data_IF_383308914394
#
_entry.id   IF_383308914394
#
_cell.length_a   1.000
_cell.length_b   1.000
_cell.length_c   1.000
_cell.angle_alpha   90.00
_cell.angle_beta   90.00
_cell.angle_gamma   90.00
#
_symmetry.space_group_name_H-M   'P 1'
#
loop_
_entity.id
_entity.type
_entity.pdbx_description
1 polymer ?
#
# COMPACT_ATOMS: atom_id res chain seq x y z
N UNK A 1 27.09 4.86 -11.22
CA UNK A 1 25.84 4.45 -10.56
C UNK A 1 25.02 4.16 -12.25
N UNK A 2 24.59 3.01 -11.99
CA UNK A 2 24.17 2.14 -13.36
C UNK A 2 22.74 3.10 -13.42
N UNK A 3 21.89 3.41 -14.48
CA UNK A 3 21.28 4.09 -15.31
C UNK A 3 19.79 3.84 -14.41
N UNK A 4 19.80 2.51 -14.19
CA UNK A 4 18.41 1.78 -14.23
C UNK A 4 18.24 2.09 -12.52
N UNK A 5 19.24 1.96 -12.03
CA UNK A 5 19.12 2.44 -10.31
C UNK A 5 18.81 3.98 -10.05
N UNK A 6 19.01 4.78 -10.99
CA UNK A 6 18.46 6.14 -10.59
C UNK A 6 16.72 6.34 -11.66
N UNK A 7 16.77 5.43 -12.67
CA UNK A 7 15.07 5.60 -12.81
C UNK A 7 14.26 4.84 -11.80
N UNK A 8 14.50 3.75 -11.18
CA UNK A 8 14.09 3.24 -9.96
C UNK A 8 13.72 3.85 -9.30
N UNK A 9 15.13 4.94 -8.51
CA UNK A 9 14.54 5.53 -7.04
C UNK A 9 13.63 6.61 -8.02
N UNK A 10 14.19 7.00 -8.92
CA UNK A 10 13.01 8.66 -9.33
C UNK A 10 12.10 8.39 -9.19
N UNK A 11 11.14 6.85 -9.88
CA UNK A 11 9.94 6.26 -9.92
C UNK A 11 9.43 6.21 -8.80
N UNK A 12 9.78 5.06 -7.13
CA UNK A 12 9.52 5.24 -6.25
C UNK A 12 9.60 6.53 -5.95
N UNK A 13 10.27 7.30 -5.59
CA UNK A 13 10.20 8.97 -4.67
C UNK A 13 8.71 9.66 -5.70
N UNK A 14 8.59 9.41 -7.06
CA UNK A 14 7.25 9.91 -7.78
C UNK A 14 5.83 9.52 -6.61
N UNK A 15 6.00 8.29 -6.92
CA UNK A 15 5.19 7.56 -6.58
C UNK A 15 4.74 7.95 -4.89
N UNK A 16 5.64 7.74 -4.20
CA UNK A 16 5.32 7.78 -3.02
C UNK A 16 4.59 9.81 -2.62
N UNK A 17 5.17 10.43 -3.49
CA UNK A 17 4.87 12.06 -3.50
C UNK A 17 3.78 12.09 -4.36
N UNK A 18 2.92 11.41 -5.13
CA UNK A 18 1.14 11.30 -5.21
C UNK A 18 0.40 11.28 -4.10
N UNK A 19 -0.64 12.42 -4.15
CA UNK A 19 -1.24 12.31 -2.89
C UNK A 19 -1.70 11.11 -2.66
N UNK A 20 -2.94 10.74 -4.25
CA UNK A 20 -3.14 9.41 -4.23
C UNK A 20 -2.76 8.41 -3.37
N UNK A 21 -1.43 7.91 -3.15
CA UNK A 21 -0.78 7.02 -2.77
C UNK A 21 -0.92 7.07 -1.05
N UNK A 22 -0.25 8.42 -0.77
CA UNK A 22 -0.23 9.07 0.71
C UNK A 22 -2.04 9.07 1.30
N UNK A 23 -3.09 9.21 0.76
CA UNK A 23 -4.29 9.06 1.10
C UNK A 23 -4.52 7.78 1.28
N UNK A 24 -4.64 6.66 0.52
CA UNK A 24 -4.87 5.46 0.18
C UNK A 24 -4.33 4.61 1.62
N UNK A 25 -2.73 4.89 1.77
CA UNK A 25 -1.90 4.31 2.87
C UNK A 25 -2.74 5.02 4.01
N UNK A 26 -2.95 6.08 4.11
CA UNK A 26 -3.45 6.60 5.86
C UNK A 26 -4.64 5.95 6.12
N UNK A 27 -5.53 6.18 4.74
CA UNK A 27 -7.13 5.89 4.79
C UNK A 27 -7.21 4.71 4.72
N UNK A 28 -6.89 3.67 4.71
CA UNK A 28 -6.59 1.89 4.60
C UNK A 28 -6.08 1.61 6.24
N UNK A 29 -5.06 2.36 7.15
CA UNK A 29 -4.50 2.02 8.18
C UNK A 29 -5.75 2.75 8.96
N UNK A 30 -6.17 3.72 8.97
CA UNK A 30 -7.51 4.28 10.00
C UNK A 30 -8.35 3.44 10.16
N UNK A 31 -8.67 2.88 8.60
CA UNK A 31 -9.89 1.90 8.24
C UNK A 31 -9.76 0.81 9.25
N UNK A 32 -8.16 -0.03 9.06
CA UNK A 32 -8.10 -1.14 9.78
C UNK A 32 -8.11 -1.14 11.14
N UNK A 33 -7.87 0.42 11.90
CA UNK A 33 -8.31 0.54 13.59
C UNK A 33 -9.21 0.87 14.07
N UNK A 34 -9.89 1.00 12.92
CA UNK A 34 -11.18 1.30 12.94
C UNK A 34 -12.30 -0.09 13.12
N UNK A 35 -11.81 -1.03 12.10
CA UNK A 35 -12.41 -2.38 12.13
C UNK A 35 -12.15 -2.51 13.75
N UNK A 36 -10.90 -2.67 14.03
CA UNK A 36 -10.76 -3.43 15.39
C UNK A 36 -11.28 -2.61 16.43
N UNK A 37 -12.09 -1.54 16.84
CA UNK A 37 -12.85 -0.91 18.19
C UNK A 37 -14.08 -1.20 17.75
N UNK A 38 -14.57 -1.93 16.74
CA UNK A 38 -16.18 -2.33 16.78
C UNK A 38 -15.95 -3.36 17.59
N UNK A 39 -17.23 -2.78 18.78
CA UNK A 39 -17.42 -4.04 19.97
C UNK A 39 -18.84 -5.00 18.76
N UNK A 40 -18.08 -5.87 18.25
CA UNK A 40 -19.32 -7.04 17.81
C UNK A 40 -20.34 -7.37 19.06
N UNK A 41 -21.07 -6.61 19.52
CA UNK A 41 -22.16 -7.47 20.62
C UNK A 41 -22.55 -8.76 19.75
N UNK A 42 -22.43 -9.70 20.02
CA UNK A 42 -22.94 -11.26 19.68
C UNK A 42 -22.53 -12.32 18.93
N UNK A 43 -20.82 -12.45 18.97
CA UNK A 43 -20.73 -13.67 18.07
C UNK A 43 -19.17 -14.21 19.09
N UNK A 44 -19.72 -15.39 19.39
CA UNK A 44 -18.45 -16.20 20.09
C UNK A 44 -16.98 -16.40 19.05
N UNK A 45 -17.50 -16.01 17.91
CA UNK A 45 -16.43 -16.21 16.56
C UNK A 45 -15.99 -14.86 16.26
N UNK A 46 -16.64 -13.38 16.93
CA UNK A 46 -15.81 -12.12 16.19
C UNK A 46 -14.30 -11.32 16.35
N UNK A 47 -13.23 -12.14 16.81
CA UNK A 47 -12.09 -12.04 16.99
C UNK A 47 -11.45 -12.24 15.03
N UNK A 48 -11.69 -13.51 15.09
CA UNK A 48 -11.69 -14.13 13.52
C UNK A 48 -12.01 -13.71 12.28
N UNK A 49 -13.47 -12.67 12.09
CA UNK A 49 -13.92 -12.06 11.35
C UNK A 49 -13.43 -10.74 11.02
N UNK A 50 -13.03 -10.12 12.41
CA UNK A 50 -12.21 -8.68 12.86
C UNK A 50 -10.46 -8.90 11.78
N UNK A 51 -10.10 -9.97 12.42
CA UNK A 51 -8.50 -10.56 11.67
C UNK A 51 -8.95 -10.45 10.29
N UNK A 52 -10.12 -11.41 9.58
CA UNK A 52 -10.41 -11.79 8.17
C UNK A 52 -10.32 -10.13 7.29
N UNK A 53 -11.10 -9.31 8.32
CA UNK A 53 -11.39 -7.82 7.53
C UNK A 53 -10.26 -6.92 7.81
N UNK A 54 -9.22 -6.52 8.37
CA UNK A 54 -8.44 -6.23 8.38
C UNK A 54 -7.10 -7.05 7.16
N UNK A 55 -7.23 -7.88 6.95
CA UNK A 55 -6.79 -8.58 5.69
C UNK A 55 -7.02 -8.23 4.54
N UNK A 56 -8.30 -8.13 4.74
CA UNK A 56 -9.28 -8.28 3.14
C UNK A 56 -8.83 -6.66 3.08
N UNK A 57 -8.77 -5.48 3.43
CA UNK A 57 -8.57 -4.42 3.65
C UNK A 57 -7.10 -4.12 3.12
N UNK A 58 -6.44 -4.60 4.13
CA UNK A 58 -4.98 -4.94 3.51
C UNK A 58 -4.66 -4.89 1.90
N UNK A 59 -4.97 -6.26 1.73
CA UNK A 59 -5.20 -6.50 0.25
C UNK A 59 -6.21 -5.55 -0.57
N UNK A 60 -7.49 -5.45 -0.54
CA UNK A 60 -7.76 -4.51 -1.57
C UNK A 60 -7.05 -2.63 -1.71
N UNK A 61 -6.96 -2.23 -0.43
CA UNK A 61 -6.32 -1.26 -0.66
C UNK A 61 -4.82 -1.49 -1.23
N UNK A 62 -3.98 -2.40 -0.90
CA UNK A 62 -2.81 -2.53 -1.67
C UNK A 62 -3.26 -2.72 -3.43
N UNK A 63 -3.96 -3.64 -3.71
CA UNK A 63 -4.50 -3.79 -5.44
C UNK A 63 -4.82 -2.32 -5.74
N UNK A 64 -5.39 -1.85 -5.18
CA UNK A 64 -5.77 0.08 -5.43
C UNK A 64 -4.68 0.42 -5.71
N UNK A 65 -3.86 0.63 -5.07
CA UNK A 65 -2.43 1.80 -5.23
C UNK A 65 -1.92 0.79 -5.85
N UNK A 66 -1.95 -0.40 -6.58
CA UNK A 66 -0.82 -1.21 -7.45
C UNK A 66 -1.22 -0.35 -8.44
N UNK A 67 -2.83 -0.93 -8.79
CA UNK A 67 -3.25 -0.30 -10.42
C UNK A 67 -3.18 1.53 -10.38
N UNK A 68 -3.77 2.25 -9.40
CA UNK A 68 -3.03 3.59 -9.76
C UNK A 68 -1.54 3.70 -9.64
N UNK A 69 -0.61 3.38 -9.19
CA UNK A 69 0.26 3.39 -9.20
C UNK A 69 1.17 2.97 -10.79
N UNK A 70 0.73 1.90 -10.84
CA UNK A 70 1.07 1.65 -12.46
C UNK A 70 0.58 2.88 -13.45
N UNK A 71 -0.64 2.92 -13.51
CA UNK A 71 -1.70 3.89 -14.33
C UNK A 71 -0.64 5.33 -14.57
N UNK A 72 -0.32 5.54 -12.92
CA UNK A 72 -0.10 7.21 -13.01
C UNK A 72 1.49 7.10 -13.54
N UNK A 73 2.36 6.06 -13.07
CA UNK A 73 3.72 6.13 -13.65
C UNK A 73 3.84 5.76 -15.29
N UNK A 74 2.43 4.96 -16.02
CA UNK A 74 2.72 5.15 -17.06
C UNK A 74 2.27 6.26 -18.04
N UNK A 75 0.87 6.61 -17.36
CA UNK A 75 0.13 8.08 -18.06
C UNK A 75 1.20 9.08 -17.83
N UNK A 76 1.26 9.51 -16.97
CA UNK A 76 2.46 10.68 -17.01
C UNK A 76 3.45 10.90 -17.86
N UNK A 77 3.95 9.83 -18.35
CA UNK A 77 4.91 9.63 -19.59
C UNK A 77 4.41 9.87 -20.65
N UNK A 78 3.30 9.36 -20.92
CA UNK A 78 2.80 9.19 -22.31
C UNK A 78 1.99 10.81 -22.54
N UNK A 79 1.48 11.25 -21.39
CA UNK A 79 0.92 12.45 -21.52
C UNK A 79 2.30 13.70 -21.60
N UNK A 80 3.68 13.04 -21.06
CA UNK A 80 4.13 14.60 -21.25
C UNK A 80 5.04 14.28 -22.19
N UNK A 81 4.97 13.39 -23.40
CA UNK A 81 5.41 13.37 -24.68
C UNK A 81 6.99 12.80 -24.52
N UNK A 82 7.35 12.47 -23.21
CA UNK A 82 8.58 11.99 -22.71
C UNK A 82 9.15 10.90 -23.13
N UNK A 83 8.10 9.62 -23.34
CA UNK A 83 8.79 8.48 -23.73
C UNK A 83 9.04 8.17 -24.79
N UNK A 84 8.91 9.32 -26.03
CA UNK A 84 9.63 9.44 -27.32
C UNK A 84 11.32 9.73 -27.05
N UNK A 85 11.38 10.57 -26.72
CA UNK A 85 12.93 11.43 -25.59
C UNK A 85 13.39 10.52 -25.10
N UNK A 86 13.14 9.83 -24.03
CA UNK A 86 13.68 9.32 -23.53
C UNK A 86 14.27 7.71 -24.21
N UNK A 87 13.57 7.25 -24.79
CA UNK A 87 13.68 6.31 -25.93
C UNK A 87 14.71 6.93 -27.12
N UNK A 88 14.84 8.06 -27.06
CA UNK A 88 16.43 8.74 -28.30
C UNK A 88 17.17 8.21 -27.20
N UNK A 89 17.98 8.19 -26.42
CA UNK A 89 18.78 7.75 -25.33
C UNK A 89 18.96 6.14 -25.38
N UNK A 90 20.06 5.47 -25.44
CA UNK A 90 20.43 3.75 -25.53
C UNK A 90 20.22 3.31 -24.48
N UNK A 91 18.71 3.35 -23.71
CA UNK A 91 18.13 2.60 -22.78
C UNK A 91 16.98 1.58 -23.18
N UNK A 92 17.56 0.54 -23.41
CA UNK A 92 16.71 -0.57 -23.86
C UNK A 92 15.39 -1.07 -23.04
N UNK A 93 14.13 -0.65 -24.43
CA UNK A 93 12.52 -0.95 -23.46
C UNK A 93 12.14 -1.71 -22.68
N UNK A 94 12.80 -2.85 -22.28
CA UNK A 94 12.98 -3.65 -21.32
C UNK A 94 13.53 -3.53 -19.73
N UNK A 95 15.00 -2.66 -19.92
CA UNK A 95 15.02 -2.19 -19.02
C UNK A 95 14.38 -1.02 -17.82
N UNK A 96 14.01 -0.63 -19.03
CA UNK A 96 12.77 1.09 -18.55
C UNK A 96 11.88 0.16 -17.95
N UNK A 97 10.81 -0.21 -18.64
CA UNK A 97 9.92 -1.21 -17.06
C UNK A 97 10.03 -2.31 -16.25
N UNK A 98 11.36 -2.54 -16.22
CA UNK A 98 11.77 -3.37 -15.43
C UNK A 98 12.15 -2.45 -14.13
N UNK A 99 13.08 -1.43 -14.56
CA UNK A 99 13.02 -0.09 -13.21
C UNK A 99 12.15 0.22 -12.92
N UNK A 100 10.73 0.77 -13.59
CA UNK A 100 9.85 1.04 -13.12
C UNK A 100 8.60 0.21 -12.77
N UNK A 101 9.16 -0.70 -13.00
CA UNK A 101 8.08 -2.35 -12.18
C UNK A 101 8.86 -2.42 -10.64
N UNK A 102 9.77 -2.46 -10.82
CA UNK A 102 10.62 -2.93 -9.04
C UNK A 102 10.74 -1.13 -8.06
N UNK A 103 10.40 0.22 -9.31
CA UNK A 103 10.15 1.12 -7.79
C UNK A 103 8.77 1.14 -7.63
N UNK A 104 7.62 0.49 -8.32
CA UNK A 104 6.20 0.48 -8.08
C UNK A 104 6.48 -0.14 -7.04
N UNK A 105 7.08 -1.76 -7.04
CA UNK A 105 7.14 -2.94 -6.30
C UNK A 105 7.11 -2.51 -4.51
N UNK A 106 8.36 -1.67 -4.64
CA UNK A 106 9.05 -1.19 -3.65
C UNK A 106 7.89 -0.03 -2.81
N UNK A 107 7.24 0.36 -3.74
CA UNK A 107 6.37 2.04 -3.13
C UNK A 107 5.04 0.70 -2.62
N UNK A 108 4.84 -0.15 -2.95
CA UNK A 108 4.01 -1.18 -2.67
C UNK A 108 4.29 -2.19 -1.22
N UNK A 109 5.79 -2.16 -1.37
CA UNK A 109 6.24 -2.92 -0.31
C UNK A 109 6.23 -2.25 0.98
N UNK A 110 6.54 -0.63 0.95
CA UNK A 110 6.11 -0.08 1.60
C UNK A 110 4.80 0.15 2.67
N UNK A 111 3.81 0.40 1.58
CA UNK A 111 2.22 0.14 2.16
C UNK A 111 1.94 -0.87 2.56
N UNK A 112 2.55 -1.91 2.12
CA UNK A 112 2.15 -3.36 2.88
C UNK A 112 2.94 -3.32 4.14
N UNK A 113 4.03 -3.08 4.14
CA UNK A 113 4.92 -2.86 5.33
C UNK A 113 4.31 -2.12 6.75
N UNK A 114 3.50 -0.88 6.24
CA UNK A 114 2.58 -0.45 7.64
C UNK A 114 1.52 -0.24 7.58
N UNK A 115 0.61 -1.34 6.59
CA UNK A 115 -0.62 -2.17 6.78
C UNK A 115 -0.47 -3.12 7.65
N UNK A 116 0.59 -3.76 7.70
CA UNK A 116 1.27 -4.69 8.36
C UNK A 116 1.23 -4.37 9.70
N UNK A 117 2.31 -3.21 10.14
CA UNK A 117 2.06 -2.50 11.89
C UNK A 117 0.88 -2.06 11.74
N UNK A 118 -0.40 -2.05 11.33
CA UNK A 118 -1.26 -1.23 11.32
C UNK A 118 -2.48 -2.59 11.64
N UNK A 119 -2.34 -3.81 11.14
CA UNK A 119 -2.92 -4.68 11.25
C UNK A 119 -2.28 -5.49 12.57
N UNK A 120 -0.88 -5.93 12.52
CA UNK A 120 -0.69 -6.10 14.06
C UNK A 120 -1.35 -5.18 15.58
N UNK A 121 -1.51 -3.84 15.16
CA UNK A 121 -1.91 -3.41 16.26
C UNK A 121 -3.20 -3.26 16.11
N UNK A 122 -4.18 -3.24 14.88
CA UNK A 122 -5.60 -3.90 15.09
C UNK A 122 -5.99 -5.28 15.99
N UNK A 123 -5.10 -6.19 15.44
CA UNK A 123 -5.11 -7.22 16.20
C UNK A 123 -4.44 -7.36 17.84
N UNK A 124 -3.77 -6.26 18.27
CA UNK A 124 -3.77 -6.56 19.88
C UNK A 124 -5.06 -5.40 20.31
N UNK A 125 -5.36 -4.34 19.67
CA UNK A 125 -6.70 -4.01 20.51
C UNK A 125 -8.02 -4.55 19.75
N UNK A 126 -8.12 -5.75 19.06
CA UNK A 126 -8.82 -6.74 19.29
C UNK A 126 -9.08 -7.73 20.41
N UNK A 127 -7.42 -8.26 20.71
CA UNK A 127 -7.07 -9.53 21.87
C UNK A 127 -7.95 -8.70 22.81
N UNK A 128 -7.32 -7.36 23.09
CA UNK A 128 -8.07 -6.32 24.60
C UNK A 128 -9.60 -6.49 25.03
N UNK A 129 -10.05 -6.37 23.79
CA UNK A 129 -11.88 -6.12 23.65
C UNK A 129 -12.45 -7.27 23.96
N UNK A 130 -11.94 -8.32 23.44
CA UNK A 130 -12.35 -9.76 22.83
C UNK A 130 -11.68 -10.86 23.99
N UNK A 131 -10.33 -10.53 24.73
CA UNK A 131 -9.98 -11.65 25.13
C UNK A 131 -9.58 -11.54 26.72
N UNK A 132 -10.19 -10.28 27.25
CA UNK A 132 -10.18 -9.85 28.98
C UNK A 132 -10.73 -8.55 29.20
N UNK A 133 -11.61 -8.47 29.26
CA UNK A 133 -12.09 -7.10 29.86
C UNK A 133 -11.64 -6.66 31.40
N UNK A 134 -10.37 -5.96 31.32
CA UNK A 134 -9.89 -5.01 32.45
C UNK A 134 -11.20 -4.39 33.22
N UNK A 135 -12.50 -4.70 33.44
CA UNK A 135 -13.56 -3.89 34.29
C UNK A 135 -13.38 -5.03 35.80
N UNK A 136 -12.93 -4.09 36.52
CA UNK A 136 -13.80 -4.58 37.86
C UNK A 136 -15.24 -4.82 38.00
N UNK A 137 -15.76 -5.72 37.88
CA UNK A 137 -16.86 -6.22 38.80
C UNK A 137 -18.15 -5.22 37.77
#
# INVERSE_FOLDING_TARGET
>A
MSVYWTITRNTFRELIRQPIYLVLMVSSSVFMLFLASLYYAGAEEDASMVHSGVLATLFLCGLLTSVVGASSSIGQEVDSGTALVVLSKPVGRMSFILAKFTGLAGALAVQCSVGGLSALLATRMAFDVYGKPDYPA
#
